data_IF_955836239183
#
_entry.id   IF_955836239183
#
_cell.length_a   1.000
_cell.length_b   1.000
_cell.length_c   1.000
_cell.angle_alpha   90.00
_cell.angle_beta   90.00
_cell.angle_gamma   90.00
#
_symmetry.space_group_name_H-M   'P 1'
#
loop_
_entity.id
_entity.type
_entity.pdbx_description
1 polymer ?
#
# COMPACT_ATOMS: atom_id res chain seq x y z
N UNK A 1 40.12 9.45 -7.31
CA UNK A 1 38.98 9.40 -7.25
C UNK A 1 38.05 9.38 -6.03
N UNK A 2 37.01 10.35 -6.75
CA UNK A 2 36.12 10.35 -5.63
C UNK A 2 35.06 9.44 -5.97
N UNK A 3 35.38 9.36 -3.94
CA UNK A 3 34.62 7.77 -3.58
C UNK A 3 33.10 7.90 -4.11
N UNK A 4 32.33 6.78 -4.71
CA UNK A 4 31.24 6.36 -4.78
C UNK A 4 30.13 6.70 -3.82
N UNK A 5 30.88 6.82 -2.63
CA UNK A 5 30.04 7.21 -1.53
C UNK A 5 29.79 8.92 -1.31
N UNK A 6 30.11 9.59 -1.83
CA UNK A 6 29.45 10.89 -2.05
C UNK A 6 28.57 11.63 -2.73
N UNK A 7 28.18 10.61 -3.52
CA UNK A 7 26.47 10.46 -4.41
C UNK A 7 25.29 10.30 -3.74
N UNK A 8 25.71 8.99 -2.30
CA UNK A 8 24.51 9.21 -1.50
C UNK A 8 24.28 9.66 -0.69
N UNK A 9 25.20 11.17 -0.36
CA UNK A 9 24.48 12.03 0.74
C UNK A 9 23.07 12.65 0.11
N UNK A 10 23.00 13.48 -0.96
CA UNK A 10 21.40 13.91 -1.27
C UNK A 10 20.79 12.93 -1.01
N UNK A 11 20.95 11.74 -1.42
CA UNK A 11 19.95 10.53 -1.15
C UNK A 11 19.33 10.62 0.37
N UNK A 12 20.29 10.27 0.87
CA UNK A 12 20.10 10.08 2.55
C UNK A 12 19.27 11.28 2.84
N UNK A 13 19.53 12.30 3.18
CA UNK A 13 19.42 14.06 3.42
C UNK A 13 17.83 13.70 2.43
N UNK A 14 17.72 13.43 1.35
CA UNK A 14 16.18 13.50 1.07
C UNK A 14 15.54 12.26 1.79
N UNK A 15 16.00 11.52 1.76
CA UNK A 15 15.21 10.16 2.84
C UNK A 15 14.69 10.65 4.44
N UNK A 16 15.95 10.97 5.00
CA UNK A 16 15.88 11.83 6.23
C UNK A 16 14.54 12.64 6.46
N UNK A 17 14.72 13.94 5.58
CA UNK A 17 13.94 14.96 5.63
C UNK A 17 12.92 14.74 4.86
N UNK A 18 12.52 13.83 4.03
CA UNK A 18 11.09 13.54 3.61
C UNK A 18 10.14 12.22 4.38
N UNK A 19 10.87 11.46 5.00
CA UNK A 19 10.63 10.14 5.14
C UNK A 19 10.82 9.72 6.71
N UNK A 20 12.12 9.91 7.42
CA UNK A 20 11.95 9.74 8.68
C UNK A 20 11.29 10.93 9.40
N UNK A 21 12.17 11.91 9.07
CA UNK A 21 10.93 14.02 9.85
C UNK A 21 9.83 13.36 10.05
N UNK A 22 8.57 13.06 8.87
CA UNK A 22 7.26 13.01 8.93
C UNK A 22 6.84 12.10 9.89
N UNK A 23 7.65 10.56 9.93
CA UNK A 23 7.45 9.39 10.84
C UNK A 23 8.00 9.66 12.00
N UNK A 24 9.17 10.47 12.44
CA UNK A 24 9.09 11.66 13.66
C UNK A 24 7.79 12.25 14.35
N UNK A 25 7.58 12.73 13.44
CA UNK A 25 6.29 13.99 13.84
C UNK A 25 4.93 13.39 14.34
N UNK A 26 4.78 12.29 13.47
CA UNK A 26 3.51 11.35 13.83
C UNK A 26 3.79 10.78 15.32
N UNK A 27 5.26 10.57 15.40
CA UNK A 27 5.69 9.63 16.78
C UNK A 27 5.42 10.14 17.46
N UNK A 28 6.06 11.72 17.83
CA UNK A 28 5.80 12.90 18.56
C UNK A 28 3.87 13.46 18.86
N UNK A 29 3.15 13.40 18.11
CA UNK A 29 1.56 13.70 18.00
C UNK A 29 1.43 12.59 18.92
N UNK A 30 1.95 11.29 18.35
CA UNK A 30 1.34 10.43 19.67
C UNK A 30 1.16 10.17 21.19
N UNK A 31 2.49 10.88 21.45
CA UNK A 31 2.64 11.54 22.99
C UNK A 31 2.32 12.57 23.40
N UNK A 32 1.78 13.22 22.56
CA UNK A 32 1.64 14.84 22.82
C UNK A 32 0.15 14.87 23.56
N UNK A 33 -0.04 15.29 24.49
CA UNK A 33 -1.52 16.38 25.01
C UNK A 33 -1.85 17.17 24.51
N UNK A 34 -2.75 17.19 24.24
CA UNK A 34 -3.80 18.57 24.02
C UNK A 34 -3.48 19.90 24.90
N UNK A 35 -3.02 19.78 26.13
CA UNK A 35 -2.56 20.91 26.66
C UNK A 35 -1.19 21.13 26.46
N UNK A 36 -0.08 20.65 25.99
CA UNK A 36 1.00 20.42 25.83
C UNK A 36 1.93 19.84 26.90
N UNK A 37 2.52 18.56 26.90
CA UNK A 37 2.93 17.45 27.96
C UNK A 37 3.49 16.47 26.89
N UNK A 38 3.85 15.28 27.37
CA UNK A 38 4.10 13.87 27.69
C UNK A 38 3.08 13.36 27.62
N UNK A 39 2.04 12.23 27.46
CA UNK A 39 1.08 11.68 27.76
C UNK A 39 0.81 10.08 26.84
N UNK A 40 0.21 9.26 27.59
CA UNK A 40 -0.14 7.67 26.48
C UNK A 40 -1.32 7.53 26.62
N UNK A 41 -1.96 8.58 26.69
CA UNK A 41 -3.28 8.91 26.45
C UNK A 41 -4.17 8.32 25.16
N UNK A 42 -3.29 9.00 24.27
CA UNK A 42 -3.68 8.66 22.83
C UNK A 42 -3.68 7.32 22.62
N UNK A 43 -2.88 6.74 22.92
CA UNK A 43 -2.22 5.51 22.98
C UNK A 43 -3.28 4.68 23.39
N UNK A 44 -4.12 4.80 24.81
CA UNK A 44 -4.90 3.81 25.70
C UNK A 44 -6.24 4.44 25.07
N UNK A 45 -6.27 5.65 24.63
CA UNK A 45 -7.70 6.10 24.02
C UNK A 45 -7.93 5.07 22.21
N UNK A 46 -6.48 4.86 22.01
CA UNK A 46 -6.91 3.71 20.88
C UNK A 46 -7.64 2.59 20.76
N UNK A 47 -7.08 2.06 22.64
CA UNK A 47 -7.59 0.83 22.19
C UNK A 47 -9.32 0.80 23.74
N UNK A 48 -9.53 2.01 23.69
CA UNK A 48 -10.46 2.61 24.38
C UNK A 48 -11.69 2.87 23.52
N UNK A 49 -11.52 3.46 22.28
CA UNK A 49 -12.54 3.71 21.19
C UNK A 49 -12.78 2.24 20.32
N UNK A 50 -13.95 2.08 20.46
CA UNK A 50 -14.49 1.29 19.58
C UNK A 50 -14.53 1.50 18.00
N UNK A 51 -14.79 2.50 18.08
CA UNK A 51 -14.70 2.90 16.39
C UNK A 51 -13.11 2.42 15.83
N UNK A 52 -12.31 2.70 16.86
CA UNK A 52 -10.70 3.00 15.97
C UNK A 52 -10.58 0.91 16.10
N UNK A 53 -10.93 0.50 17.48
CA UNK A 53 -11.00 -0.89 17.22
C UNK A 53 -11.40 -1.92 16.06
N UNK A 54 -12.84 -1.13 15.85
CA UNK A 54 -13.74 -1.84 15.00
C UNK A 54 -12.80 -1.70 13.77
N UNK A 55 -12.21 -0.77 12.94
CA UNK A 55 -11.82 -0.27 11.84
C UNK A 55 -10.60 -0.79 11.39
N UNK A 56 -9.56 -1.13 12.60
CA UNK A 56 -8.92 -1.83 12.66
C UNK A 56 -8.99 -3.41 12.40
N UNK A 57 -9.97 -3.94 13.05
CA UNK A 57 -10.00 -5.03 12.72
C UNK A 57 -10.99 -5.52 11.17
N UNK A 58 -11.69 -4.51 10.85
CA UNK A 58 -11.76 -4.60 9.30
C UNK A 58 -10.67 -4.42 8.07
N UNK A 59 -9.86 -3.22 8.70
CA UNK A 59 -8.32 -3.06 8.07
C UNK A 59 -7.57 -4.43 8.12
N UNK A 60 -7.72 -5.54 9.46
CA UNK A 60 -6.82 -6.91 9.16
C UNK A 60 -7.65 -7.95 8.45
N UNK A 61 -8.82 -8.09 8.53
CA UNK A 61 -9.44 -8.82 7.52
C UNK A 61 -9.40 -8.67 6.26
N UNK A 62 -9.60 -7.15 5.94
CA UNK A 62 -8.86 -6.94 4.19
C UNK A 62 -8.32 -7.36 3.88
N UNK A 63 -7.14 -6.84 4.72
CA UNK A 63 -5.51 -7.35 4.56
C UNK A 63 -5.59 -8.55 4.43
N UNK A 64 -5.70 -9.65 5.13
CA UNK A 64 -6.06 -11.19 4.76
C UNK A 64 -6.63 -11.63 3.67
N UNK A 65 -7.42 -11.22 3.15
CA UNK A 65 -8.26 -11.66 2.34
C UNK A 65 -7.36 -11.34 0.76
N UNK A 66 -6.70 -9.82 1.06
CA UNK A 66 -6.32 -9.33 -0.41
C UNK A 66 -5.20 -10.33 -0.58
N UNK A 67 -4.16 -10.61 0.71
CA UNK A 67 -3.11 -11.44 1.01
C UNK A 67 -3.47 -12.80 -0.36
N UNK A 68 -4.76 -13.44 0.32
CA UNK A 68 -4.55 -14.45 0.22
C UNK A 68 -5.03 -14.57 -1.42
N UNK A 69 -5.94 -13.80 -1.87
CA UNK A 69 -6.35 -13.59 -3.33
C UNK A 69 -5.01 -13.32 -3.90
N UNK A 70 -3.84 -12.54 -3.81
CA UNK A 70 -2.85 -11.85 -4.29
C UNK A 70 -1.95 -13.23 -4.18
N UNK A 71 -1.83 -14.21 -3.46
CA UNK A 71 -1.17 -15.33 -3.41
C UNK A 71 -1.91 -16.12 -4.42
N UNK A 72 -3.04 -16.29 -4.61
CA UNK A 72 -3.78 -17.54 -5.32
C UNK A 72 -4.12 -17.40 -6.65
N UNK A 73 -3.92 -15.89 -7.00
CA UNK A 73 -3.92 -15.65 -8.30
C UNK A 73 -2.16 -15.22 -8.83
N UNK A 74 -0.89 -14.68 -8.36
CA UNK A 74 0.16 -14.54 -8.36
C UNK A 74 1.01 -15.18 -8.41
N UNK A 75 1.09 -16.25 -7.54
CA UNK A 75 1.82 -17.36 -7.46
C UNK A 75 1.73 -18.44 -8.66
N UNK A 76 0.24 -18.29 -9.65
CA UNK A 76 0.24 -19.23 -10.64
C UNK A 76 0.92 -19.00 -11.89
N UNK A 77 0.29 -16.92 -11.60
CA UNK A 77 1.28 -16.55 -12.34
C UNK A 77 2.76 -16.19 -12.88
N UNK A 78 3.17 -15.88 -11.81
CA UNK A 78 4.32 -15.95 -12.06
C UNK A 78 5.07 -17.14 -11.98
N UNK A 79 4.75 -18.43 -11.92
CA UNK A 79 5.43 -19.95 -11.77
C UNK A 79 5.15 -19.81 -13.79
N UNK A 80 3.94 -19.55 -14.69
CA UNK A 80 3.91 -19.82 -15.57
C UNK A 80 5.05 -18.52 -16.23
N UNK A 81 5.02 -17.54 -15.92
CA UNK A 81 6.04 -16.69 -16.08
C UNK A 81 7.17 -16.76 -16.65
N UNK A 82 7.78 -17.41 -15.15
CA UNK A 82 9.04 -18.54 -15.09
C UNK A 82 9.65 -19.69 -15.76
N UNK A 83 8.45 -20.53 -16.41
CA UNK A 83 8.69 -21.71 -16.43
C UNK A 83 8.51 -21.04 -18.34
N UNK A 84 10.02 -21.49 -18.99
CA UNK A 84 10.82 -21.37 -20.37
C UNK A 84 10.04 -22.10 -21.07
N UNK A 85 9.36 -23.11 -20.47
CA UNK A 85 8.42 -24.13 -21.59
C UNK A 85 7.39 -23.73 -21.79
N UNK A 86 6.38 -22.58 -20.86
CA UNK A 86 5.19 -22.11 -20.82
C UNK A 86 5.31 -20.87 -21.29
N UNK A 87 6.29 -20.30 -21.06
CA UNK A 87 6.22 -18.74 -21.60
C UNK A 87 7.88 -19.05 -22.47
N UNK A 88 7.51 -18.75 -23.90
CA UNK A 88 8.26 -18.11 -24.44
C UNK A 88 8.93 -17.18 -25.07
N UNK A 89 8.15 -16.08 -24.93
CA UNK A 89 8.05 -14.93 -25.44
C UNK A 89 8.26 -13.98 -24.29
N UNK A 90 9.48 -12.96 -24.15
CA UNK A 90 9.60 -11.84 -23.56
C UNK A 90 8.50 -10.77 -23.82
N UNK A 91 7.59 -10.68 -24.50
CA UNK A 91 6.25 -9.50 -24.74
C UNK A 91 5.27 -10.44 -23.61
N UNK A 92 5.12 -11.43 -23.24
CA UNK A 92 4.25 -11.77 -22.40
C UNK A 92 4.43 -11.21 -20.74
N UNK A 93 5.74 -11.13 -20.56
CA UNK A 93 6.62 -10.14 -19.42
C UNK A 93 6.17 -9.52 -19.53
N UNK A 94 6.40 -8.39 -20.57
CA UNK A 94 6.32 -7.20 -20.69
C UNK A 94 4.83 -6.53 -20.54
N UNK A 95 3.69 -7.18 -21.09
CA UNK A 95 2.54 -7.23 -21.08
C UNK A 95 2.14 -7.26 -19.23
N UNK A 96 2.31 -8.29 -18.45
CA UNK A 96 2.14 -8.31 -17.52
C UNK A 96 2.78 -7.02 -16.24
N UNK A 97 3.74 -6.52 -16.72
CA UNK A 97 4.40 -4.97 -16.16
C UNK A 97 3.87 -4.17 -16.55
N UNK A 98 3.36 -4.03 -17.47
CA UNK A 98 3.02 -2.46 -18.19
C UNK A 98 1.74 -1.94 -17.67
N UNK A 99 0.88 -2.39 -16.53
CA UNK A 99 -0.40 -1.83 -16.15
C UNK A 99 0.65 -1.57 -14.48
N UNK A 100 1.44 -1.80 -14.44
CA UNK A 100 2.26 -1.16 -13.22
C UNK A 100 3.24 0.11 -13.64
N UNK A 101 2.80 0.57 -14.60
CA UNK A 101 3.57 1.74 -15.59
C UNK A 101 2.37 2.61 -15.57
N UNK A 102 0.94 2.42 -15.39
CA UNK A 102 0.13 2.98 -14.78
C UNK A 102 -0.19 3.72 -13.88
N UNK A 103 -0.55 4.90 -13.31
CA UNK A 103 -0.29 5.99 -12.22
C UNK A 103 -1.76 4.79 -11.40
N UNK A 104 -1.29 4.35 -10.01
CA UNK A 104 -2.31 3.80 -9.30
C UNK A 104 -3.54 4.91 -9.30
N UNK A 105 -3.23 6.20 -8.93
CA UNK A 105 -4.17 6.70 -8.79
C UNK A 105 -5.33 6.82 -9.47
N UNK A 106 -4.86 7.11 -11.21
CA UNK A 106 -5.37 7.44 -12.44
C UNK A 106 -6.27 5.62 -12.17
N UNK A 107 -5.78 4.78 -12.35
CA UNK A 107 -6.31 3.18 -12.35
C UNK A 107 -7.26 3.11 -11.72
N UNK A 108 -6.96 3.45 -10.62
CA UNK A 108 -8.53 3.29 -8.87
C UNK A 108 -9.65 4.44 -9.58
N UNK A 109 -9.16 5.79 -9.99
CA UNK A 109 -10.39 6.55 -10.03
C UNK A 109 -11.31 6.25 -11.05
N UNK A 110 -10.32 5.69 -12.48
CA UNK A 110 -11.51 4.74 -13.51
C UNK A 110 -11.26 3.55 -12.88
N UNK A 111 -11.68 2.69 -12.43
CA UNK A 111 -12.19 1.30 -11.12
C UNK A 111 -13.42 1.75 -11.35
N UNK A 112 -13.27 3.00 -10.35
CA UNK A 112 -14.57 3.47 -9.12
C UNK A 112 -15.29 4.23 -10.29
N UNK A 113 -14.62 4.75 -11.31
CA UNK A 113 -16.19 5.20 -12.13
C UNK A 113 -16.63 4.13 -13.31
N UNK A 114 -15.98 3.58 -13.84
CA UNK A 114 -16.47 2.40 -13.94
C UNK A 114 -17.71 1.28 -13.31
N UNK A 115 -17.36 1.06 -12.12
CA UNK A 115 -18.28 0.24 -10.85
C UNK A 115 -19.47 1.47 -11.11
N UNK A 116 -19.69 2.65 -10.67
CA UNK A 116 -20.48 3.93 -10.62
C UNK A 116 -21.65 3.75 -11.93
N UNK A 117 -20.57 3.81 -13.42
CA UNK A 117 -21.37 3.36 -14.77
C UNK A 117 -22.14 2.46 -14.63
N UNK A 118 -21.53 0.83 -14.26
CA UNK A 118 -22.40 0.00 -14.11
C UNK A 118 -23.55 -0.56 -13.17
N UNK A 119 -23.47 0.72 -12.10
CA UNK A 119 -24.73 0.61 -10.83
C UNK A 119 -23.38 -0.88 -9.99
N UNK A 120 -22.55 -0.56 -9.62
CA UNK A 120 -22.09 -1.32 -8.74
C UNK A 120 -21.76 -0.40 -7.63
N UNK A 121 -22.64 -0.84 -6.33
CA UNK A 121 -22.46 0.07 -5.22
C UNK A 121 -20.47 -0.51 -4.28
N UNK A 122 -20.47 1.05 -4.14
CA UNK A 122 -18.98 0.80 -4.28
C UNK A 122 -18.58 0.31 -2.35
N UNK A 123 -18.11 -1.00 -2.11
CA UNK A 123 -18.01 -1.69 -0.72
C UNK A 123 -16.57 -2.45 -0.75
N UNK A 124 -17.12 -2.99 0.17
CA UNK A 124 -15.23 -4.40 0.77
C UNK A 124 -15.70 -5.06 -0.47
N UNK A 125 -16.18 -5.69 -1.53
CA UNK A 125 -15.87 -6.47 -2.62
C UNK A 125 -15.32 -5.39 -3.66
N UNK A 126 -15.74 -4.40 -4.14
CA UNK A 126 -15.38 -3.40 -5.05
C UNK A 126 -13.45 -3.11 -4.56
N UNK A 127 -13.41 -2.83 -3.09
CA UNK A 127 -12.30 -2.24 -2.62
C UNK A 127 -11.13 -3.41 -3.08
N UNK A 128 -11.72 -4.29 -2.14
CA UNK A 128 -10.93 -5.76 -2.70
C UNK A 128 -10.37 -5.87 -4.09
N UNK A 129 -11.10 -5.60 -4.83
CA UNK A 129 -11.12 -5.75 -6.75
C UNK A 129 -9.86 -4.83 -7.17
N UNK A 130 -10.08 -3.49 -6.64
CA UNK A 130 -9.31 -1.90 -6.73
C UNK A 130 -7.74 -2.89 -5.84
N UNK A 131 -7.78 -3.04 -5.12
CA UNK A 131 -6.40 -3.46 -4.28
C UNK A 131 -5.59 -4.97 -5.13
N UNK A 132 -6.36 -5.85 -5.78
CA UNK A 132 -5.38 -6.74 -6.39
C UNK A 132 -5.11 -6.09 -7.67
N UNK A 133 -6.19 -5.88 -8.35
CA UNK A 133 -5.79 -5.51 -9.43
C UNK A 133 -4.91 -3.71 -10.11
#
# INVERSE_FOLDING_TARGET
>A
MIKRSHWSIPYFIFMVLFVVMPMLLVLVYAFQSSQGGFTFANIARFFTDRDAIATFGVSIEIAIENTLICLLFGYPAAWILANKKLNRSAVTVVLFIMPMWINALMRTLATAELFNMLGVTLGKGTLLFGMVY
#
